data_IF_893083541996
#
_entry.id   IF_893083541996
#
_cell.length_a   1.000
_cell.length_b   1.000
_cell.length_c   1.000
_cell.angle_alpha   90.00
_cell.angle_beta   90.00
_cell.angle_gamma   90.00
#
_symmetry.space_group_name_H-M   'P 1'
#
loop_
_entity.id
_entity.type
_entity.pdbx_description
1 polymer ?
#
# COMPACT_ATOMS: atom_id res chain seq x y z
N UNK A 1 11.54 -35.82 -8.94
CA UNK A 1 10.83 -35.18 -9.95
C UNK A 1 10.73 -34.00 -9.76
N UNK A 2 11.39 -33.33 -10.68
CA UNK A 2 11.86 -32.20 -10.98
C UNK A 2 10.75 -30.68 -10.96
N UNK A 3 10.16 -30.10 -10.12
CA UNK A 3 9.08 -29.02 -10.20
C UNK A 3 9.68 -27.71 -10.95
N UNK A 4 9.16 -27.51 -11.81
CA UNK A 4 9.58 -26.47 -12.48
C UNK A 4 9.19 -25.33 -11.54
N UNK A 5 9.88 -24.28 -11.50
CA UNK A 5 9.67 -23.27 -11.00
C UNK A 5 9.87 -21.99 -12.27
N UNK A 6 8.90 -21.14 -11.73
CA UNK A 6 8.61 -20.38 -12.65
C UNK A 6 9.48 -19.42 -13.32
N UNK A 7 9.53 -19.09 -14.71
CA UNK A 7 10.32 -18.16 -16.17
C UNK A 7 10.87 -17.14 -14.96
N UNK A 8 10.38 -16.20 -13.97
CA UNK A 8 11.15 -15.27 -13.57
C UNK A 8 12.17 -15.74 -12.30
N UNK A 9 12.15 -16.93 -11.75
CA UNK A 9 12.96 -17.23 -11.13
C UNK A 9 14.61 -17.99 -11.33
N UNK A 10 14.29 -18.77 -12.23
CA UNK A 10 15.26 -19.33 -13.03
C UNK A 10 16.43 -18.37 -13.80
N UNK A 11 16.03 -17.35 -13.83
CA UNK A 11 16.77 -15.86 -14.67
C UNK A 11 17.94 -15.63 -13.26
N UNK A 12 17.33 -15.74 -12.16
CA UNK A 12 17.99 -15.22 -10.91
C UNK A 12 19.24 -16.23 -10.01
N UNK A 13 18.88 -17.23 -10.48
CA UNK A 13 19.58 -18.48 -10.17
C UNK A 13 20.70 -18.98 -11.04
N UNK A 14 20.68 -18.74 -12.02
CA UNK A 14 21.69 -18.52 -13.41
C UNK A 14 22.80 -18.19 -13.19
N UNK A 15 23.17 -17.23 -12.35
CA UNK A 15 24.05 -16.05 -12.21
C UNK A 15 24.76 -16.42 -11.06
N UNK A 16 24.74 -17.37 -10.12
CA UNK A 16 25.63 -18.01 -9.01
C UNK A 16 26.38 -19.31 -9.63
N UNK A 17 26.06 -19.71 -10.58
CA UNK A 17 26.81 -20.85 -11.38
C UNK A 17 27.73 -20.36 -12.58
N UNK A 18 29.44 -20.35 -12.08
CA UNK A 18 30.21 -19.82 -12.66
C UNK A 18 30.65 -20.46 -14.35
N UNK A 19 29.58 -19.90 -15.27
CA UNK A 19 29.95 -20.20 -16.86
C UNK A 19 29.94 -18.67 -17.12
N UNK A 20 31.07 -18.48 -18.60
CA UNK A 20 31.29 -17.46 -19.16
C UNK A 20 30.24 -16.55 -19.24
N UNK A 21 30.48 -15.34 -18.99
CA UNK A 21 29.47 -14.24 -18.97
C UNK A 21 28.49 -14.44 -20.30
N UNK A 22 27.28 -14.98 -20.71
CA UNK A 22 26.77 -14.77 -22.23
C UNK A 22 26.22 -13.93 -21.99
N UNK A 23 26.60 -12.66 -23.20
CA UNK A 23 26.10 -11.40 -23.13
C UNK A 23 24.80 -11.82 -23.49
N UNK A 24 23.90 -10.77 -22.73
CA UNK A 24 22.48 -11.10 -23.24
C UNK A 24 22.35 -10.18 -24.24
N UNK A 25 21.85 -10.16 -25.21
CA UNK A 25 21.54 -9.62 -26.31
C UNK A 25 20.50 -8.80 -25.67
N UNK A 26 21.05 -6.91 -26.11
CA UNK A 26 20.61 -5.95 -25.50
C UNK A 26 18.72 -6.19 -25.75
N UNK A 27 18.35 -5.75 -24.66
CA UNK A 27 16.27 -5.89 -24.74
C UNK A 27 16.41 -5.15 -26.30
N UNK A 28 14.61 -5.37 -26.97
CA UNK A 28 14.02 -4.95 -28.35
C UNK A 28 13.96 -3.65 -27.90
N UNK A 29 14.03 -2.24 -28.85
CA UNK A 29 13.90 -1.27 -28.43
C UNK A 29 12.37 -1.09 -27.85
N UNK A 30 12.45 -0.08 -27.14
CA UNK A 30 10.77 0.80 -26.91
C UNK A 30 9.89 0.73 -27.83
N UNK A 31 8.97 0.22 -28.47
CA UNK A 31 8.29 0.70 -29.22
C UNK A 31 7.64 2.43 -29.95
N UNK A 32 7.62 2.93 -31.03
CA UNK A 32 7.37 4.29 -30.27
C UNK A 32 6.40 4.32 -30.26
N UNK A 33 5.03 3.73 -30.94
CA UNK A 33 3.48 3.52 -30.69
C UNK A 33 3.33 3.82 -29.03
N UNK A 34 4.35 3.07 -27.79
CA UNK A 34 3.91 3.19 -26.79
C UNK A 34 5.00 4.51 -26.17
N UNK A 35 5.51 5.06 -26.92
CA UNK A 35 6.27 6.04 -26.40
C UNK A 35 5.12 7.50 -26.90
N UNK A 36 4.75 7.26 -27.94
CA UNK A 36 3.24 8.39 -28.15
C UNK A 36 2.34 8.04 -26.92
N UNK A 37 1.60 6.77 -27.03
CA UNK A 37 0.25 6.67 -25.87
C UNK A 37 1.25 7.16 -24.77
N UNK A 38 2.27 7.18 -24.11
CA UNK A 38 2.49 7.48 -22.77
C UNK A 38 2.52 9.15 -22.76
N UNK A 39 3.14 9.62 -24.03
CA UNK A 39 2.97 11.13 -24.26
C UNK A 39 1.48 11.64 -24.26
N UNK A 40 0.50 11.19 -25.31
CA UNK A 40 -0.49 11.15 -25.32
C UNK A 40 -1.62 11.66 -23.96
N UNK A 41 -1.17 10.37 -22.95
CA UNK A 41 -1.85 10.04 -21.69
C UNK A 41 -1.54 11.05 -21.04
N UNK A 42 -0.50 11.95 -21.02
CA UNK A 42 0.13 13.21 -20.06
C UNK A 42 -1.02 14.37 -19.61
N UNK A 43 -1.21 14.45 -18.40
CA UNK A 43 -2.65 15.77 -18.34
C UNK A 43 -1.39 16.63 -18.58
N UNK A 44 -2.60 17.69 -19.09
CA UNK A 44 -2.07 19.41 -18.31
C UNK A 44 -1.68 19.52 -17.22
N UNK A 45 -0.77 20.41 -17.45
CA UNK A 45 -0.32 21.11 -16.36
C UNK A 45 -1.32 21.95 -15.03
N UNK A 46 -1.78 21.62 -13.73
CA UNK A 46 -2.96 22.27 -13.19
C UNK A 46 -2.51 23.70 -13.10
N UNK A 47 -3.54 24.35 -13.51
CA UNK A 47 -3.86 25.78 -13.34
C UNK A 47 -3.65 26.31 -11.86
N UNK A 48 -3.32 25.72 -10.44
CA UNK A 48 -3.17 25.74 -9.23
C UNK A 48 -1.87 26.75 -9.10
N UNK A 49 -2.14 27.60 -8.00
CA UNK A 49 -0.90 28.10 -7.60
C UNK A 49 0.19 27.00 -6.61
N UNK A 50 -0.40 25.73 -6.35
CA UNK A 50 0.28 24.73 -5.29
C UNK A 50 -0.06 23.46 -6.27
N UNK A 51 1.05 22.90 -7.16
CA UNK A 51 1.02 22.44 -8.57
C UNK A 51 1.58 20.85 -7.64
N UNK A 52 1.02 19.67 -6.84
CA UNK A 52 1.36 18.79 -6.46
C UNK A 52 1.69 17.46 -7.71
N UNK A 53 2.72 16.69 -7.68
CA UNK A 53 2.92 15.67 -8.45
C UNK A 53 2.71 14.31 -7.58
N UNK A 54 2.69 13.20 -8.13
CA UNK A 54 2.68 12.11 -6.83
C UNK A 54 3.06 10.90 -8.20
N UNK A 55 4.33 10.53 -7.39
CA UNK A 55 4.64 9.31 -8.80
C UNK A 55 5.38 8.36 -7.77
N UNK A 56 5.60 7.25 -8.32
CA UNK A 56 5.59 6.51 -9.46
C UNK A 56 4.19 5.16 -9.26
N UNK A 57 4.33 5.01 -8.01
CA UNK A 57 3.86 3.62 -7.27
C UNK A 57 2.20 3.73 -6.80
N UNK A 58 1.37 4.18 -6.59
CA UNK A 58 0.18 4.37 -6.65
C UNK A 58 -0.41 3.32 -6.36
N UNK A 59 0.04 2.33 -4.62
CA UNK A 59 -0.33 1.04 -5.16
C UNK A 59 -1.71 1.31 -3.85
N UNK A 60 -2.51 0.34 -4.31
CA UNK A 60 -3.63 0.69 -3.97
C UNK A 60 -4.71 1.55 -3.98
N UNK A 61 -4.22 2.69 -5.18
CA UNK A 61 -4.76 3.82 -5.50
C UNK A 61 -4.38 4.60 -4.66
N UNK A 62 -3.57 4.68 -3.67
CA UNK A 62 -3.20 5.46 -2.74
C UNK A 62 -2.37 6.69 -3.13
N UNK A 63 -1.92 6.89 -3.97
CA UNK A 63 -1.25 8.24 -4.25
C UNK A 63 -2.32 8.82 -5.32
N UNK A 64 -3.13 8.27 -5.45
CA UNK A 64 -4.38 9.05 -6.25
C UNK A 64 -5.35 9.93 -5.35
N UNK A 65 -5.91 8.80 -4.30
CA UNK A 65 -6.35 9.34 -3.37
C UNK A 65 -5.90 10.47 -2.55
N UNK A 66 -4.74 10.00 -2.05
CA UNK A 66 -4.19 11.11 -1.69
C UNK A 66 -4.04 12.70 -2.06
N UNK A 67 -3.93 12.61 -3.38
CA UNK A 67 -4.01 13.73 -4.45
C UNK A 67 -5.45 14.23 -4.69
N UNK A 68 -6.29 13.35 -4.72
CA UNK A 68 -7.51 14.03 -4.99
C UNK A 68 -8.17 14.63 -3.17
N UNK A 69 -7.47 13.83 -2.24
CA UNK A 69 -7.44 14.57 -0.69
C UNK A 69 -7.41 16.05 -0.88
N UNK A 70 -6.07 15.99 -1.03
CA UNK A 70 -5.42 17.51 -1.21
C UNK A 70 -5.99 18.11 -1.97
N UNK A 71 -6.75 17.92 -2.94
CA UNK A 71 -7.19 19.02 -3.65
C UNK A 71 -8.74 19.53 -3.47
N UNK A 72 -9.69 18.35 -2.72
CA UNK A 72 -10.86 18.99 -2.33
C UNK A 72 -10.75 19.26 -0.74
N UNK A 73 -9.84 19.08 -0.06
CA UNK A 73 -9.55 20.06 1.12
C UNK A 73 -8.60 21.28 0.97
N UNK A 74 -7.60 21.30 0.41
CA UNK A 74 -6.74 22.53 0.62
C UNK A 74 -6.63 23.13 -0.63
N UNK A 75 -7.40 24.40 -0.24
CA UNK A 75 -7.78 25.30 -0.99
C UNK A 75 -6.41 25.71 -2.11
N UNK A 76 -6.53 25.83 -3.79
CA UNK A 76 -5.64 26.36 -4.46
C UNK A 76 -4.37 25.24 -4.93
N UNK A 77 -4.93 23.95 -4.63
CA UNK A 77 -4.01 22.51 -4.77
C UNK A 77 -4.52 21.88 -5.94
N UNK A 78 -3.64 21.78 -6.68
CA UNK A 78 -4.09 21.02 -7.93
C UNK A 78 -2.82 20.58 -7.99
N UNK A 79 -3.31 18.71 -8.50
CA UNK A 79 -2.55 17.48 -8.65
C UNK A 79 -2.64 16.65 -9.97
N UNK A 80 -1.37 15.94 -9.56
CA UNK A 80 -1.25 15.19 -11.26
C UNK A 80 -0.58 13.67 -10.21
N UNK A 81 -0.96 12.62 -10.56
CA UNK A 81 -0.90 11.27 -10.56
C UNK A 81 -0.20 10.36 -11.30
N UNK A 82 1.35 9.79 -11.52
CA UNK A 82 1.98 8.48 -12.55
C UNK A 82 1.82 7.50 -12.08
N UNK A 83 1.61 6.67 -12.94
CA UNK A 83 2.27 5.05 -12.39
C UNK A 83 2.65 4.31 -13.90
N UNK A 84 4.22 4.11 -13.24
CA UNK A 84 5.11 3.16 -14.35
C UNK A 84 5.76 2.18 -13.83
N UNK A 85 5.00 1.91 -12.79
CA UNK A 85 5.49 0.49 -12.11
C UNK A 85 4.45 -0.42 -12.08
N UNK A 86 4.44 -1.88 -12.81
CA UNK A 86 3.69 -2.92 -12.92
C UNK A 86 3.17 -2.62 -11.63
N UNK A 87 1.59 -3.09 -11.99
CA UNK A 87 0.92 -3.75 -10.31
C UNK A 87 0.16 -5.07 -11.29
N UNK A 88 -0.43 -5.47 -10.42
CA UNK A 88 -1.33 -6.55 -10.98
C UNK A 88 -2.86 -6.10 -11.34
N UNK A 89 -3.47 -4.71 -10.38
CA UNK A 89 -4.38 -3.77 -10.89
C UNK A 89 -3.99 -2.46 -11.15
N UNK A 90 -5.38 -1.91 -12.28
CA UNK A 90 -4.96 -0.60 -12.13
C UNK A 90 -6.24 -0.06 -11.60
N UNK A 91 -5.54 0.89 -10.26
CA UNK A 91 -6.21 1.88 -9.81
C UNK A 91 -6.36 3.06 -10.75
N UNK A 92 -7.30 3.96 -10.42
CA UNK A 92 -7.67 5.52 -11.03
C UNK A 92 -5.70 6.02 -10.59
N UNK A 93 -5.41 6.74 -11.85
CA UNK A 93 -4.67 7.66 -11.92
C UNK A 93 -4.86 8.44 -12.96
N UNK A 94 -4.20 9.81 -12.69
CA UNK A 94 -4.18 10.69 -14.19
C UNK A 94 -3.23 10.32 -15.53
N UNK A 95 -2.03 9.69 -14.90
CA UNK A 95 -0.91 8.99 -16.28
C UNK A 95 -0.74 7.68 -15.77
N UNK A 96 -1.36 7.13 -16.44
CA UNK A 96 -0.63 5.58 -16.75
C UNK A 96 0.11 5.26 -17.85
N UNK A 97 1.73 5.10 -17.40
CA UNK A 97 2.67 4.94 -18.39
C UNK A 97 3.03 3.78 -18.63
N UNK A 98 3.44 2.82 -19.69
CA UNK A 98 3.50 1.54 -20.50
C UNK A 98 5.00 1.29 -19.22
N UNK A 99 5.07 0.11 -18.87
CA UNK A 99 6.77 -0.37 -17.82
C UNK A 99 7.23 -0.11 -18.71
N UNK A 100 7.63 -0.54 -20.25
CA UNK A 100 8.97 -0.55 -20.89
C UNK A 100 8.99 1.07 -21.37
N UNK A 101 7.98 1.86 -21.27
CA UNK A 101 8.30 3.09 -21.45
C UNK A 101 8.84 3.73 -20.49
N UNK A 102 8.28 3.63 -19.11
CA UNK A 102 9.00 4.06 -17.75
C UNK A 102 10.28 3.45 -17.61
N UNK A 103 10.63 2.33 -17.53
CA UNK A 103 11.89 1.78 -17.60
C UNK A 103 13.45 1.72 -18.31
N UNK A 104 12.51 2.02 -20.15
CA UNK A 104 13.64 1.66 -20.90
C UNK A 104 14.07 2.87 -21.82
N UNK A 105 12.82 4.03 -21.76
CA UNK A 105 12.70 5.62 -23.27
C UNK A 105 13.40 6.36 -22.41
N UNK A 106 14.84 6.51 -22.28
CA UNK A 106 15.58 7.91 -22.17
C UNK A 106 14.70 8.98 -22.64
N UNK A 107 14.49 8.90 -23.76
CA UNK A 107 13.48 9.75 -24.71
C UNK A 107 12.75 10.43 -23.94
N UNK A 108 11.50 9.39 -23.59
CA UNK A 108 10.87 10.48 -22.35
C UNK A 108 10.85 10.49 -21.18
N UNK A 109 11.60 9.78 -20.30
CA UNK A 109 12.74 9.94 -19.45
C UNK A 109 12.86 11.47 -18.76
N UNK A 110 13.57 11.73 -20.07
CA UNK A 110 14.09 13.55 -20.26
C UNK A 110 12.74 14.39 -19.69
N UNK A 111 11.75 14.11 -21.05
CA UNK A 111 10.88 14.71 -21.04
C UNK A 111 9.71 14.72 -20.31
N UNK A 112 9.47 13.73 -19.40
CA UNK A 112 9.01 13.56 -18.15
C UNK A 112 9.62 14.21 -17.05
N UNK A 113 10.66 14.16 -16.93
CA UNK A 113 11.63 15.41 -15.83
C UNK A 113 11.40 16.70 -16.01
N UNK A 114 11.56 17.10 -17.38
CA UNK A 114 11.35 18.53 -18.34
C UNK A 114 9.56 18.74 -17.73
N UNK A 115 8.84 18.14 -17.84
CA UNK A 115 7.75 18.28 -17.26
C UNK A 115 7.29 18.39 -16.02
N UNK A 116 7.86 17.71 -15.11
CA UNK A 116 7.84 18.07 -13.63
C UNK A 116 8.45 19.19 -13.18
N UNK A 117 9.76 19.51 -13.55
CA UNK A 117 10.71 20.56 -13.06
C UNK A 117 9.92 21.69 -13.13
N UNK A 118 9.32 21.76 -14.91
CA UNK A 118 9.04 23.23 -15.25
C UNK A 118 7.00 23.39 -14.32
N UNK A 119 6.48 22.28 -14.20
CA UNK A 119 4.83 22.36 -14.68
C UNK A 119 4.54 22.44 -12.73
N UNK A 120 5.49 21.57 -11.87
CA UNK A 120 5.18 21.47 -10.92
C UNK A 120 5.73 22.31 -9.67
N UNK A 121 5.16 22.41 -8.76
CA UNK A 121 5.65 23.34 -7.01
C UNK A 121 6.14 22.27 -6.09
N UNK A 122 5.34 20.87 -6.12
CA UNK A 122 5.54 20.30 -4.95
C UNK A 122 5.33 18.49 -5.98
N UNK A 123 6.68 17.59 -5.34
CA UNK A 123 6.51 16.49 -5.87
C UNK A 123 6.40 15.78 -4.51
N UNK A 124 5.83 14.51 -4.35
CA UNK A 124 5.70 13.43 -3.31
C UNK A 124 6.40 11.93 -3.97
N UNK A 125 6.98 11.27 -3.49
CA UNK A 125 8.02 10.26 -3.89
C UNK A 125 6.89 9.33 -3.06
N UNK A 126 6.68 8.35 -4.11
CA UNK A 126 6.12 7.39 -2.97
C UNK A 126 7.16 5.90 -3.57
N UNK A 127 6.87 5.19 -2.26
CA UNK A 127 7.32 4.20 -2.07
C UNK A 127 8.99 3.87 -2.44
N UNK A 128 10.05 5.43 -1.87
CA UNK A 128 10.93 5.60 -2.27
C UNK A 128 11.73 4.90 -4.17
N UNK A 129 10.48 5.26 -4.48
CA UNK A 129 10.55 4.62 -6.12
C UNK A 129 11.30 5.88 -7.06
N UNK A 130 12.14 5.69 -7.89
CA UNK A 130 12.56 6.70 -9.27
C UNK A 130 11.63 6.87 -9.60
N UNK A 131 10.79 8.43 -10.09
CA UNK A 131 10.09 8.58 -10.89
C UNK A 131 10.65 8.66 -12.25
N UNK A 132 11.59 8.74 -12.53
CA UNK A 132 12.11 8.96 -13.68
C UNK A 132 12.69 7.77 -14.22
N UNK A 133 12.59 7.07 -14.11
CA UNK A 133 12.73 5.55 -14.33
C UNK A 133 14.52 5.35 -14.44
N UNK A 134 15.08 5.29 -15.35
CA UNK A 134 16.50 5.03 -15.25
C UNK A 134 17.61 6.47 -15.78
N UNK A 135 17.04 7.30 -15.60
CA UNK A 135 17.51 8.74 -16.10
C UNK A 135 18.97 8.93 -15.02
N UNK A 136 17.98 9.16 -13.69
CA UNK A 136 19.49 9.53 -12.41
C UNK A 136 19.48 8.34 -11.89
N UNK A 137 20.20 6.98 -12.34
CA UNK A 137 20.70 5.91 -12.44
C UNK A 137 19.14 4.77 -11.29
N UNK A 138 18.00 5.36 -11.70
CA UNK A 138 17.14 4.64 -11.11
C UNK A 138 17.45 4.67 -9.24
N UNK A 139 17.83 6.22 -8.96
CA UNK A 139 17.45 6.07 -7.92
C UNK A 139 17.02 7.37 -7.54
N UNK A 140 16.06 7.17 -6.73
CA UNK A 140 15.26 8.04 -5.76
C UNK A 140 15.30 9.56 -5.18
N UNK A 141 16.77 8.70 -4.48
CA UNK A 141 17.30 10.30 -3.57
C UNK A 141 17.97 11.36 -4.78
N UNK A 142 19.02 10.37 -5.15
CA UNK A 142 19.42 11.29 -6.59
C UNK A 142 18.15 12.51 -7.10
N UNK A 143 17.06 11.80 -7.54
CA UNK A 143 15.89 12.45 -8.25
C UNK A 143 15.66 13.48 -7.06
N UNK A 144 15.22 13.21 -6.19
CA UNK A 144 14.85 14.48 -5.26
C UNK A 144 16.36 15.44 -5.03
N UNK A 145 17.23 15.00 -4.80
CA UNK A 145 18.08 16.05 -4.70
C UNK A 145 18.11 17.21 -6.19
N UNK A 146 17.90 16.52 -7.13
CA UNK A 146 18.09 17.16 -8.69
C UNK A 146 16.63 17.87 -8.91
N UNK A 147 15.28 17.81 -7.97
CA UNK A 147 14.43 18.73 -7.90
C UNK A 147 14.42 19.68 -7.15
N UNK A 148 14.81 19.70 -5.83
CA UNK A 148 14.95 20.51 -5.01
C UNK A 148 16.05 21.36 -5.25
N UNK A 149 17.03 21.49 -6.16
CA UNK A 149 17.80 22.27 -7.09
C UNK A 149 17.24 23.31 -8.32
N UNK A 150 15.74 22.60 -8.42
CA UNK A 150 14.79 23.26 -9.66
C UNK A 150 13.61 23.83 -8.79
N UNK A 151 14.17 24.77 -7.17
CA UNK A 151 12.95 25.01 -6.63
C UNK A 151 11.69 23.93 -6.66
N UNK A 152 11.85 22.86 -7.03
CA UNK A 152 10.73 22.32 -6.90
C UNK A 152 10.93 21.71 -5.29
N UNK A 153 9.79 21.67 -4.32
CA UNK A 153 9.65 21.16 -2.77
C UNK A 153 9.25 19.29 -2.94
N UNK A 154 10.41 18.75 -2.19
CA UNK A 154 9.95 17.07 -2.47
C UNK A 154 9.86 16.71 -1.07
N UNK A 155 8.97 15.79 -1.22
CA UNK A 155 8.85 15.26 0.34
C UNK A 155 8.70 13.17 -0.43
N UNK A 156 8.70 12.36 0.64
CA UNK A 156 8.24 10.65 0.24
C UNK A 156 7.68 10.85 1.11
N UNK A 157 6.28 9.35 0.66
CA UNK A 157 5.71 8.29 1.47
C UNK A 157 5.87 7.44 1.35
N UNK A 158 5.86 6.40 2.45
CA UNK A 158 6.58 5.21 2.41
C UNK A 158 5.18 4.07 2.62
N UNK A 159 4.99 2.97 1.85
CA UNK A 159 4.25 2.26 1.81
C UNK A 159 4.31 0.96 2.76
N UNK A 160 5.62 0.61 2.98
CA UNK A 160 5.63 -0.63 3.84
C UNK A 160 7.04 -1.26 3.55
N UNK A 161 7.29 -2.42 2.85
CA UNK A 161 8.20 -2.63 2.24
C UNK A 161 9.73 -1.88 1.50
N UNK A 162 9.26 -1.10 1.42
CA UNK A 162 10.39 0.64 1.04
C UNK A 162 11.05 0.66 2.19
N UNK A 163 10.31 0.39 3.66
CA UNK A 163 11.05 0.76 4.97
C UNK A 163 11.08 0.10 5.66
N UNK A 164 10.38 -0.95 5.80
CA UNK A 164 9.89 -1.92 7.24
C UNK A 164 11.29 -2.41 7.41
N UNK A 165 12.07 -2.13 7.89
CA UNK A 165 12.83 -3.46 8.34
C UNK A 165 12.88 -4.80 8.53
N UNK A 166 12.89 -5.72 8.09
CA UNK A 166 12.96 -7.04 8.21
C UNK A 166 13.45 -7.26 9.55
N UNK A 167 14.60 -6.67 10.11
CA UNK A 167 15.66 -7.52 11.18
C UNK A 167 14.70 -6.70 12.40
N UNK A 168 14.33 -5.52 12.39
CA UNK A 168 13.76 -4.38 13.58
C UNK A 168 12.33 -5.28 13.80
N UNK A 169 11.88 -5.58 12.78
CA UNK A 169 10.71 -6.06 12.81
C UNK A 169 10.40 -7.24 13.82
N UNK A 170 11.37 -8.31 13.47
CA UNK A 170 11.97 -9.68 13.51
C UNK A 170 12.00 -9.43 15.19
N UNK A 171 12.35 -8.59 15.71
CA UNK A 171 12.90 -7.78 17.18
C UNK A 171 11.64 -7.49 18.07
N UNK A 172 10.94 -6.64 17.07
CA UNK A 172 9.70 -6.12 18.24
C UNK A 172 7.94 -6.70 17.71
N UNK A 173 8.28 -7.69 16.50
CA UNK A 173 6.77 -8.58 16.65
C UNK A 173 6.93 -10.03 16.65
N UNK A 174 6.17 -10.80 18.04
CA UNK A 174 6.12 -12.24 17.63
C UNK A 174 5.87 -12.58 16.11
N UNK A 175 5.13 -12.42 15.72
CA UNK A 175 4.57 -13.11 14.17
C UNK A 175 5.48 -12.44 12.86
N UNK A 176 6.11 -11.86 12.95
CA UNK A 176 6.70 -11.26 12.11
C UNK A 176 6.80 -12.42 11.00
N UNK A 177 6.96 -11.93 9.80
CA UNK A 177 6.47 -12.63 8.61
C UNK A 177 8.16 -13.05 8.01
N UNK A 178 8.93 -11.52 8.40
CA UNK A 178 10.63 -11.43 7.50
C UNK A 178 11.21 -13.05 8.59
N UNK A 179 10.79 -14.04 8.55
CA UNK A 179 11.60 -15.25 8.40
C UNK A 179 12.28 -16.06 7.34
N UNK A 180 13.52 -16.29 7.65
CA UNK A 180 14.53 -17.00 6.74
C UNK A 180 13.73 -18.40 5.83
N UNK A 181 13.27 -18.93 6.91
CA UNK A 181 12.41 -20.61 6.47
C UNK A 181 11.47 -19.92 5.80
N UNK A 182 10.91 -18.88 5.60
CA UNK A 182 9.20 -18.56 4.71
C UNK A 182 9.75 -17.53 3.88
N UNK A 183 10.66 -16.88 3.94
CA UNK A 183 10.92 -15.70 2.62
C UNK A 183 12.45 -16.28 2.29
N UNK A 184 13.19 -16.70 1.37
CA UNK A 184 14.68 -16.98 1.11
C UNK A 184 14.97 -15.48 0.80
N UNK A 185 14.40 -14.66 0.59
CA UNK A 185 14.87 -12.84 -0.28
C UNK A 185 14.76 -12.36 1.05
N UNK A 186 14.39 -12.32 2.22
CA UNK A 186 14.70 -11.49 3.27
C UNK A 186 15.77 -10.82 3.54
N UNK A 187 16.80 -11.19 3.24
CA UNK A 187 18.13 -10.27 3.16
C UNK A 187 18.30 -9.56 2.04
N UNK A 188 18.08 -10.12 0.82
CA UNK A 188 17.97 -8.96 -0.57
C UNK A 188 17.07 -8.16 0.12
N UNK A 189 16.06 -7.83 0.98
CA UNK A 189 15.06 -6.94 1.00
C UNK A 189 15.11 -5.99 2.62
N UNK A 190 16.41 -6.76 3.32
CA UNK A 190 16.92 -6.21 4.49
C UNK A 190 18.10 -4.91 4.05
N UNK A 191 18.94 -5.41 2.86
CA UNK A 191 20.14 -4.71 2.27
C UNK A 191 19.25 -3.49 1.34
N UNK A 192 17.89 -4.00 0.51
CA UNK A 192 17.22 -2.54 -0.05
C UNK A 192 16.68 -1.41 0.80
N UNK A 193 15.99 -2.14 2.03
CA UNK A 193 15.28 -1.60 3.13
C UNK A 193 16.74 -0.42 3.62
N UNK A 194 17.51 -0.94 4.35
CA UNK A 194 18.75 -0.21 4.54
C UNK A 194 19.37 0.74 3.66
N UNK A 195 19.17 0.49 2.13
CA UNK A 195 19.78 1.39 1.46
C UNK A 195 18.75 2.39 1.42
N UNK A 196 17.54 2.32 1.21
CA UNK A 196 16.51 3.57 1.56
C UNK A 196 16.67 4.07 2.65
N UNK A 197 16.87 3.64 4.09
CA UNK A 197 16.75 4.55 4.87
C UNK A 197 17.89 5.31 5.02
N UNK A 198 18.99 4.78 4.84
CA UNK A 198 20.05 5.93 4.46
C UNK A 198 20.17 6.80 3.65
N UNK A 199 19.32 6.55 2.20
CA UNK A 199 18.86 7.46 1.34
C UNK A 199 17.94 8.46 2.19
N UNK A 200 16.70 8.11 2.54
CA UNK A 200 15.79 9.37 3.49
C UNK A 200 17.02 9.98 4.46
N UNK A 201 17.86 9.22 5.52
CA UNK A 201 18.54 10.16 6.53
C UNK A 201 19.60 10.98 5.72
N UNK A 202 19.94 10.70 4.15
CA UNK A 202 20.86 11.82 3.77
C UNK A 202 20.30 13.31 3.09
N UNK A 203 18.74 13.29 3.52
CA UNK A 203 18.50 14.29 2.95
C UNK A 203 17.30 14.53 3.64
N UNK A 204 17.35 16.19 3.82
CA UNK A 204 16.61 16.74 4.91
C UNK A 204 14.91 17.14 4.21
N UNK A 205 14.70 15.90 4.16
CA UNK A 205 13.02 16.29 3.01
C UNK A 205 11.89 15.38 4.34
N UNK A 206 11.05 16.15 4.34
CA UNK A 206 9.55 15.89 4.35
C UNK A 206 9.28 14.59 4.19
N UNK A 207 9.32 13.50 5.34
CA UNK A 207 8.77 12.28 5.25
C UNK A 207 7.44 11.88 5.64
N UNK A 208 6.34 11.21 4.51
CA UNK A 208 5.56 10.95 5.21
C UNK A 208 5.47 8.55 5.22
N UNK A 209 4.72 8.49 6.24
CA UNK A 209 3.90 7.28 6.04
C UNK A 209 2.59 6.74 6.18
N UNK A 210 2.07 5.68 5.09
CA UNK A 210 1.00 5.29 5.01
C UNK A 210 0.33 4.49 6.16
N UNK A 211 0.89 4.05 7.31
CA UNK A 211 1.09 2.85 8.39
C UNK A 211 1.67 3.32 9.49
N UNK A 212 0.88 3.25 10.87
CA UNK A 212 1.30 3.79 12.11
C UNK A 212 2.72 2.93 12.45
N UNK A 213 2.62 1.89 12.11
CA UNK A 213 3.67 1.22 12.37
C UNK A 213 4.93 1.76 11.57
N UNK A 214 4.78 1.91 10.82
CA UNK A 214 6.45 2.27 10.27
C UNK A 214 7.08 3.81 10.26
N UNK A 215 6.48 4.06 11.92
CA UNK A 215 6.89 5.12 12.49
C UNK A 215 8.15 4.68 13.90
N UNK A 216 7.82 3.29 14.14
CA UNK A 216 9.41 1.99 14.00
C UNK A 216 10.31 2.52 13.45
N UNK A 217 10.48 2.49 11.75
CA UNK A 217 11.16 1.95 11.23
C UNK A 217 11.93 3.92 10.63
N UNK A 218 11.03 4.85 11.01
CA UNK A 218 11.02 5.86 10.40
C UNK A 218 10.16 7.00 11.79
N UNK A 219 11.07 7.76 12.59
CA UNK A 219 10.75 8.08 13.88
C UNK A 219 10.13 9.49 13.69
N UNK A 220 10.50 10.28 12.38
CA UNK A 220 10.66 11.72 12.59
C UNK A 220 9.45 11.69 11.19
N UNK A 221 8.91 10.70 10.60
CA UNK A 221 7.89 10.60 9.62
C UNK A 221 7.13 11.00 10.40
N UNK A 222 6.06 11.40 9.57
CA UNK A 222 4.15 11.48 9.70
C UNK A 222 3.73 10.99 9.68
N UNK A 223 2.99 10.20 10.00
CA UNK A 223 1.87 9.27 9.67
C UNK A 223 0.26 9.92 8.61
N UNK A 224 0.55 9.74 7.19
CA UNK A 224 -0.32 10.28 6.65
C UNK A 224 -1.34 8.75 6.25
N UNK A 225 -2.07 8.58 6.79
CA UNK A 225 -3.08 7.78 6.84
C UNK A 225 -3.66 6.76 5.28
N UNK A 226 -3.90 5.73 5.21
CA UNK A 226 -4.35 5.39 4.15
C UNK A 226 -5.94 6.11 3.74
N UNK A 227 -6.11 6.63 2.41
CA UNK A 227 -7.39 6.80 2.12
C UNK A 227 -8.10 5.85 1.35
N UNK A 228 -9.12 6.00 1.79
CA UNK A 228 -10.63 5.17 0.82
C UNK A 228 -11.91 6.15 0.46
N UNK A 229 -12.61 6.35 -0.14
CA UNK A 229 -14.14 6.58 -0.29
C UNK A 229 -14.95 5.94 0.59
N UNK A 230 -15.55 6.35 1.50
CA UNK A 230 -16.49 5.86 2.48
C UNK A 230 -17.95 5.58 1.52
N UNK A 231 -17.88 6.13 0.99
CA UNK A 231 -19.13 6.23 0.07
C UNK A 231 -19.68 5.34 -0.66
N UNK A 232 -18.18 4.23 -1.39
CA UNK A 232 -18.24 3.36 -2.17
C UNK A 232 -18.94 1.58 -1.33
N UNK A 233 -18.36 1.84 -0.08
CA UNK A 233 -18.37 0.69 0.80
C UNK A 233 -19.87 0.45 1.84
N UNK A 234 -20.52 1.20 1.39
CA UNK A 234 -22.12 1.62 1.92
C UNK A 234 -22.48 -0.11 1.75
N UNK A 235 -22.84 -0.77 2.83
CA UNK A 235 -23.38 -1.89 2.62
C UNK A 235 -24.54 -2.20 3.76
N UNK A 236 -25.93 -2.32 2.95
CA UNK A 236 -26.90 -2.15 3.68
C UNK A 236 -27.40 -2.87 4.93
N UNK A 237 -26.73 -4.18 4.45
CA UNK A 237 -27.14 -5.32 5.83
C UNK A 237 -26.34 -5.08 6.94
N UNK A 238 -26.78 -5.43 8.38
CA UNK A 238 -25.99 -5.81 9.29
C UNK A 238 -25.23 -7.37 9.09
N UNK A 239 -23.91 -7.36 9.77
CA UNK A 239 -23.29 -8.07 9.73
C UNK A 239 -24.05 -9.18 10.71
N UNK A 240 -23.74 -10.42 10.78
CA UNK A 240 -23.85 -11.74 11.12
C UNK A 240 -25.19 -12.18 11.37
N UNK A 241 -26.21 -11.69 10.82
CA UNK A 241 -27.69 -11.64 10.37
C UNK A 241 -28.17 -13.24 9.95
N UNK A 242 -27.32 -13.55 9.22
CA UNK A 242 -27.55 -14.89 8.91
C UNK A 242 -27.28 -15.91 9.78
N UNK A 243 -27.65 -17.36 9.39
CA UNK A 243 -27.42 -18.91 10.51
C UNK A 243 -26.28 -18.89 10.13
N UNK A 244 -25.67 -19.11 8.96
CA UNK A 244 -24.22 -19.03 8.56
C UNK A 244 -23.64 -18.14 7.95
N UNK A 245 -22.85 -17.24 8.62
CA UNK A 245 -22.12 -15.94 8.12
C UNK A 245 -20.81 -16.23 7.30
N UNK A 246 -20.89 -15.76 6.44
CA UNK A 246 -19.83 -15.56 5.40
C UNK A 246 -18.07 -14.71 5.90
N UNK A 247 -17.30 -15.63 6.07
CA UNK A 247 -15.85 -15.03 6.44
C UNK A 247 -15.37 -14.70 5.26
N UNK A 248 -14.89 -13.90 5.23
CA UNK A 248 -14.07 -13.66 4.00
C UNK A 248 -12.08 -13.37 4.27
N UNK A 249 -11.68 -13.52 3.54
CA UNK A 249 -9.71 -13.54 3.36
C UNK A 249 -9.26 -12.81 1.84
N UNK A 250 -9.28 -12.32 1.85
CA UNK A 250 -8.20 -10.99 0.84
C UNK A 250 -7.32 -10.97 0.63
N UNK A 251 -6.14 -11.80 0.33
CA UNK A 251 -4.50 -11.60 1.18
C UNK A 251 -4.27 -11.10 -0.61
N UNK A 252 -3.58 -10.02 -0.77
CA UNK A 252 -2.56 -9.74 -1.32
C UNK A 252 -1.46 -9.93 -1.53
N UNK A 253 -0.75 -10.50 -0.20
CA UNK A 253 0.37 -10.80 -0.16
C UNK A 253 0.07 -11.89 1.17
N UNK A 254 0.11 -13.46 0.98
CA UNK A 254 -0.42 -14.63 1.85
C UNK A 254 0.48 -14.53 3.09
N UNK A 255 2.14 -13.90 3.16
CA UNK A 255 3.00 -13.91 3.80
C UNK A 255 2.68 -12.94 5.37
N UNK A 256 2.72 -11.81 4.48
CA UNK A 256 2.24 -11.08 5.48
C UNK A 256 0.71 -11.47 6.51
N UNK A 257 0.04 -11.72 5.62
CA UNK A 257 -1.60 -11.61 6.06
C UNK A 257 -1.39 -12.86 7.27
N UNK A 258 -0.81 -13.75 7.20
CA UNK A 258 -1.03 -15.04 7.66
C UNK A 258 -2.25 -15.98 7.30
N UNK A 259 -2.18 -16.14 5.95
CA UNK A 259 -3.43 -16.63 5.09
C UNK A 259 -2.68 -18.42 5.33
N UNK A 260 -1.68 -18.98 5.73
CA UNK A 260 -1.73 -20.45 6.18
C UNK A 260 -2.30 -20.69 6.99
N UNK A 261 -2.63 -20.03 8.41
CA UNK A 261 -2.85 -19.62 9.64
C UNK A 261 -4.23 -19.63 9.57
N UNK A 262 -4.79 -18.46 8.63
CA UNK A 262 -6.23 -18.19 8.73
C UNK A 262 -7.13 -19.57 7.98
N UNK A 263 -6.13 -20.04 6.83
CA UNK A 263 -7.07 -21.28 6.09
C UNK A 263 -7.11 -22.31 7.04
N UNK A 264 -6.16 -22.66 7.61
CA UNK A 264 -5.96 -23.71 8.90
C UNK A 264 -7.31 -23.73 9.57
N UNK A 265 -7.41 -22.85 10.21
CA UNK A 265 -8.73 -22.54 11.50
C UNK A 265 -10.02 -22.14 10.82
N UNK A 266 -9.66 -21.73 9.63
CA UNK A 266 -11.72 -20.99 8.92
C UNK A 266 -11.80 -22.29 7.77
N UNK A 267 -10.81 -23.18 7.50
CA UNK A 267 -11.70 -24.36 6.76
C UNK A 267 -12.09 -25.21 7.61
N UNK A 268 -11.35 -25.38 8.91
CA UNK A 268 -12.45 -26.55 9.95
C UNK A 268 -13.45 -26.14 10.45
N UNK A 269 -13.82 -24.55 10.97
CA UNK A 269 -14.98 -23.55 10.64
C UNK A 269 -15.95 -24.25 9.96
N UNK A 270 -15.15 -24.14 8.34
CA UNK A 270 -16.13 -23.98 7.33
C UNK A 270 -16.53 -25.25 6.98
N UNK A 271 -15.99 -26.77 7.22
CA UNK A 271 -16.20 -27.88 7.34
C UNK A 271 -17.30 -28.23 8.33
N UNK A 272 -17.15 -27.25 9.84
CA UNK A 272 -18.19 -27.64 10.53
C UNK A 272 -19.63 -27.30 10.32
N UNK A 273 -19.89 -26.44 9.39
CA UNK A 273 -20.70 -25.64 9.09
C UNK A 273 -21.20 -24.40 9.72
N UNK A 274 -20.25 -23.80 10.67
CA UNK A 274 -20.36 -22.45 11.38
C UNK A 274 -20.06 -21.24 11.14
N UNK A 275 -19.21 -21.35 9.57
CA UNK A 275 -19.01 -20.34 9.00
C UNK A 275 -19.34 -20.61 7.45
N UNK A 276 -19.42 -20.11 6.21
CA UNK A 276 -18.82 -20.12 4.76
C UNK A 276 -17.74 -18.99 4.83
N UNK A 277 -16.23 -19.97 4.60
CA UNK A 277 -15.17 -19.25 4.51
C UNK A 277 -14.98 -19.04 2.77
N UNK A 278 -14.65 -17.91 2.37
CA UNK A 278 -14.20 -18.09 1.19
C UNK A 278 -12.81 -17.33 1.79
N UNK A 279 -11.61 -17.59 0.61
CA UNK A 279 -10.72 -16.96 0.17
C UNK A 279 -10.79 -16.71 -1.04
N UNK A 280 -10.00 -15.51 -0.88
CA UNK A 280 -10.04 -14.52 -2.65
C UNK A 280 -9.15 -14.44 -2.89
N UNK A 281 -8.17 -14.54 -4.10
CA UNK A 281 -7.26 -14.20 -4.37
C UNK A 281 -7.02 -13.87 -6.18
N UNK A 282 -6.52 -12.90 -6.77
CA UNK A 282 -6.80 -12.43 -8.37
C UNK A 282 -8.05 -12.00 -8.88
N UNK A 283 -8.90 -11.16 -8.27
CA UNK A 283 -9.89 -10.49 -8.85
C UNK A 283 -9.76 -9.09 -8.40
N UNK A 284 -10.45 -8.30 -9.48
CA UNK A 284 -10.62 -7.21 -9.18
C UNK A 284 -11.04 -5.91 -8.43
N UNK A 285 -10.93 -4.70 -8.44
CA UNK A 285 -10.71 -4.20 -6.98
C UNK A 285 -12.31 -4.02 -6.89
N UNK A 286 -13.67 -4.00 -7.95
CA UNK A 286 -14.42 -4.06 -8.02
C UNK A 286 -15.68 -5.14 -7.39
N UNK A 287 -15.07 -6.29 -7.86
CA UNK A 287 -15.43 -7.87 -7.31
C UNK A 287 -14.80 -7.75 -6.11
N UNK A 288 -13.60 -7.44 -5.45
CA UNK A 288 -13.12 -7.38 -3.74
C UNK A 288 -14.35 -6.57 -3.51
N UNK A 289 -14.84 -5.47 -3.66
CA UNK A 289 -15.92 -4.24 -2.87
C UNK A 289 -16.84 -5.19 -2.71
N UNK A 290 -17.84 -5.44 -3.82
CA UNK A 290 -18.76 -6.30 -3.83
C UNK A 290 -18.41 -8.33 -2.78
N UNK A 291 -17.42 -8.51 -2.61
CA UNK A 291 -17.19 -9.53 -1.86
C UNK A 291 -17.42 -9.70 -0.35
N UNK A 292 -16.60 -8.07 0.25
CA UNK A 292 -16.52 -7.47 1.25
C UNK A 292 -17.86 -6.90 2.15
N UNK A 293 -18.44 -6.01 0.91
CA UNK A 293 -19.55 -5.75 1.12
C UNK A 293 -20.69 -6.89 1.34
N UNK A 294 -20.46 -8.27 1.05
CA UNK A 294 -21.28 -9.34 1.42
C UNK A 294 -21.42 -10.00 2.30
N UNK A 295 -19.89 -9.93 3.07
CA UNK A 295 -18.84 -10.46 4.16
C UNK A 295 -19.74 -10.38 5.78
N UNK A 296 -19.71 -11.04 6.29
CA UNK A 296 -19.92 -10.66 7.87
C UNK A 296 -18.62 -10.70 8.35
N UNK A 297 -17.85 -11.07 8.26
CA UNK A 297 -16.45 -11.43 8.99
C UNK A 297 -15.09 -10.90 7.80
N UNK A 298 -14.07 -10.13 8.08
CA UNK A 298 -13.21 -9.92 7.62
C UNK A 298 -11.84 -10.13 8.19
N UNK A 299 -11.41 -11.48 7.61
CA UNK A 299 -9.86 -11.72 8.11
C UNK A 299 -8.66 -10.92 7.68
N UNK A 300 -8.19 -10.01 8.33
CA UNK A 300 -7.39 -8.86 7.22
C UNK A 300 -5.89 -9.47 7.57
N UNK A 301 -5.10 -8.81 8.34
CA UNK A 301 -3.63 -9.53 8.75
C UNK A 301 -3.46 -9.84 9.95
N UNK A 302 -2.40 -10.51 10.48
CA UNK A 302 -2.21 -11.25 11.39
C UNK A 302 -0.67 -11.16 11.86
N UNK A 303 0.09 -10.54 10.86
CA UNK A 303 1.92 -10.93 10.99
C UNK A 303 2.71 -9.24 11.12
N UNK A 304 2.04 -8.41 10.92
CA UNK A 304 2.38 -7.18 10.78
C UNK A 304 2.25 -5.90 11.64
N UNK A 305 1.46 -6.65 12.53
CA UNK A 305 1.22 -5.80 13.78
C UNK A 305 0.53 -4.67 13.70
N UNK A 306 -0.30 -4.20 12.42
CA UNK A 306 -0.87 -3.36 11.81
C UNK A 306 -1.66 -3.35 11.13
N UNK A 307 -2.62 -2.82 10.30
CA UNK A 307 -4.01 -2.68 9.66
C UNK A 307 -3.59 -1.79 8.30
N UNK A 308 -4.64 -2.65 7.30
CA UNK A 308 -3.78 -2.02 5.76
C UNK A 308 -4.85 -1.06 5.28
N UNK A 309 -5.51 -1.13 3.90
CA UNK A 309 -6.49 -0.90 2.88
C UNK A 309 -7.54 -1.94 3.12
N UNK A 310 -7.61 -2.88 2.75
CA UNK A 310 -8.59 -3.96 3.04
C UNK A 310 -9.57 -4.01 4.69
N UNK A 311 -8.80 -3.39 5.84
CA UNK A 311 -9.42 -3.25 7.08
C UNK A 311 -10.10 -1.96 6.78
N UNK A 312 -9.74 -0.60 6.43
CA UNK A 312 -10.61 0.34 6.36
C UNK A 312 -11.63 0.13 5.34
N UNK A 313 -11.73 -0.76 4.22
CA UNK A 313 -12.65 -0.91 3.49
C UNK A 313 -13.99 -1.38 4.27
N UNK A 314 -13.69 -2.65 4.91
CA UNK A 314 -14.25 -3.68 5.29
C UNK A 314 -14.98 -2.44 6.64
N UNK A 315 -14.43 -2.09 7.35
CA UNK A 315 -14.58 -0.71 8.55
C UNK A 315 -15.69 -0.01 7.99
N UNK A 316 -15.54 0.09 6.82
CA UNK A 316 -16.63 1.66 5.98
C UNK A 316 -17.54 0.73 5.91
N UNK A 317 -17.48 -0.99 4.66
CA UNK A 317 -18.69 -1.32 4.96
C UNK A 317 -19.66 -1.82 5.62
N UNK A 318 -19.00 -1.42 7.59
CA UNK A 318 -19.63 -1.92 8.32
C UNK A 318 -19.48 -3.46 8.72
N UNK A 319 -18.39 -4.28 8.53
CA UNK A 319 -18.01 -5.98 8.52
C UNK A 319 -17.10 -5.78 9.92
N UNK A 320 -17.29 -6.67 10.23
CA UNK A 320 -16.61 -6.95 11.47
C UNK A 320 -15.30 -7.71 11.14
N UNK A 321 -13.95 -6.69 11.40
CA UNK A 321 -12.81 -6.73 10.87
C UNK A 321 -12.15 -7.26 12.22
N UNK A 322 -11.23 -9.22 11.58
CA UNK A 322 -10.29 -9.54 12.92
C UNK A 322 -8.56 -9.41 11.92
N UNK A 323 -7.91 -8.96 13.12
CA UNK A 323 -6.65 -8.71 12.83
C UNK A 323 -5.54 -8.53 14.08
N UNK A 324 -4.45 -8.57 13.81
CA UNK A 324 -3.40 -8.36 15.21
C UNK A 324 -3.04 -6.86 14.66
N UNK A 325 -3.18 -6.32 15.76
CA UNK A 325 -2.93 -4.64 16.04
C UNK A 325 -1.89 -4.90 17.61
N UNK A 326 -0.67 -4.41 16.99
CA UNK A 326 0.26 -4.35 18.46
C UNK A 326 -0.55 -3.33 19.53
N UNK A 327 -0.53 -3.22 20.75
CA UNK A 327 -0.99 -1.99 21.40
C UNK A 327 -0.10 -0.77 21.39
N UNK A 328 0.97 -0.46 20.96
CA UNK A 328 1.81 0.76 20.55
C UNK A 328 1.19 1.20 19.29
N UNK A 329 0.67 0.60 18.26
CA UNK A 329 -0.04 0.92 16.68
C UNK A 329 -1.60 1.18 17.09
N UNK A 330 -2.15 0.73 18.03
CA UNK A 330 -3.68 1.13 18.48
C UNK A 330 -3.51 2.74 19.42
N UNK A 331 -2.06 2.67 19.99
CA UNK A 331 -2.25 4.08 21.15
C UNK A 331 -2.15 5.01 19.90
N UNK A 332 -0.97 4.20 18.65
CA UNK A 332 -0.57 5.52 17.86
C UNK A 332 -2.79 6.48 16.65
N UNK A 333 -3.12 4.64 16.58
CA UNK A 333 -4.72 5.33 16.13
C UNK A 333 -5.43 6.01 17.14
N UNK A 334 -5.61 5.80 18.25
CA UNK A 334 -6.14 6.71 19.48
C UNK A 334 -5.76 8.37 19.99
N UNK A 335 -4.53 8.51 19.51
CA UNK A 335 -3.88 9.81 19.58
C UNK A 335 -4.55 10.63 18.27
N UNK A 336 -4.31 10.03 17.30
CA UNK A 336 -4.83 10.22 15.80
C UNK A 336 -6.06 10.66 15.74
N UNK A 337 -6.72 9.65 16.42
CA UNK A 337 -8.51 9.47 15.89
C UNK A 337 -9.11 9.71 16.91
N UNK A 338 -8.82 9.65 18.39
CA UNK A 338 -9.45 10.07 19.32
C UNK A 338 -10.23 8.97 19.33
N UNK A 339 -10.70 7.76 19.16
CA UNK A 339 -11.02 6.69 19.30
C UNK A 339 -10.38 5.58 19.16
N UNK A 340 -11.34 4.46 19.92
CA UNK A 340 -10.35 2.81 19.47
C UNK A 340 -10.71 2.83 18.20
N UNK A 341 -9.92 1.76 17.48
CA UNK A 341 -9.42 0.96 16.52
C UNK A 341 -10.42 -0.07 16.57
N UNK A 342 -11.75 -0.10 15.69
CA UNK A 342 -12.65 -0.69 15.65
C UNK A 342 -12.09 -2.51 15.07
N UNK A 343 -11.30 -2.85 15.02
CA UNK A 343 -10.69 -4.04 14.88
C UNK A 343 -10.67 -5.37 15.96
N UNK A 344 -10.84 -5.85 15.96
CA UNK A 344 -11.06 -7.68 16.73
C UNK A 344 -9.91 -7.68 16.63
N UNK A 345 -8.88 -7.73 17.87
CA UNK A 345 -7.84 -8.32 18.32
C UNK A 345 -7.89 -9.59 18.50
N UNK A 346 -7.40 -10.04 17.44
CA UNK A 346 -6.80 -11.66 17.38
C UNK A 346 -5.56 -12.21 16.30
N UNK A 347 -4.69 -12.72 16.76
CA UNK A 347 -3.16 -12.97 16.61
C UNK A 347 -3.49 -14.89 15.65
N UNK A 348 -2.32 -15.01 15.17
CA UNK A 348 -2.47 -16.38 13.88
C UNK A 348 -2.86 -17.78 14.97
N UNK A 349 -2.28 -17.78 16.56
CA UNK A 349 -2.36 -18.60 17.37
C UNK A 349 -4.06 -18.80 17.84
N UNK A 350 -5.07 -17.84 17.84
CA UNK A 350 -6.03 -17.74 18.60
C UNK A 350 -7.30 -17.54 17.51
N UNK A 351 -7.37 -17.76 15.97
CA UNK A 351 -8.09 -17.59 15.54
C UNK A 351 -9.45 -18.03 15.11
N UNK A 352 -9.57 -19.24 15.71
CA UNK A 352 -10.70 -20.06 15.92
C UNK A 352 -11.73 -19.80 16.94
N UNK A 353 -11.18 -19.23 17.86
CA UNK A 353 -11.46 -19.24 19.22
C UNK A 353 -11.89 -17.88 19.07
N UNK A 354 -11.45 -16.99 18.83
CA UNK A 354 -12.31 -15.59 18.13
C UNK A 354 -13.59 -15.53 17.77
N UNK A 355 -13.28 -16.35 16.50
CA UNK A 355 -14.24 -16.25 15.82
C UNK A 355 -15.61 -17.38 15.91
N UNK A 356 -15.29 -18.23 16.93
CA UNK A 356 -16.40 -18.82 17.97
C UNK A 356 -17.18 -18.06 19.06
N UNK A 357 -15.93 -16.91 19.69
CA UNK A 357 -16.82 -16.14 20.59
C UNK A 357 -17.63 -14.79 19.92
N UNK A 358 -17.37 -14.38 18.49
CA UNK A 358 -17.79 -13.39 17.66
C UNK A 358 -19.41 -13.98 17.64
N UNK A 359 -19.61 -15.64 17.07
CA UNK A 359 -20.29 -15.99 16.66
C UNK A 359 -21.63 -16.49 17.94
N UNK A 360 -21.24 -16.48 19.16
CA UNK A 360 -21.61 -16.67 20.28
C UNK A 360 -22.47 -15.61 20.72
N UNK A 361 -21.28 -14.35 21.17
CA UNK A 361 -21.96 -12.71 20.95
C UNK A 361 -22.39 -12.22 19.75
N UNK A 362 -22.99 -12.24 19.12
CA UNK A 362 -22.94 -11.45 17.70
C UNK A 362 -23.87 -10.19 17.88
N UNK A 363 -24.19 -9.96 19.00
CA UNK A 363 -24.77 -8.68 19.16
C UNK A 363 -23.76 -7.46 20.10
N UNK A 364 -22.27 -8.21 20.34
CA UNK A 364 -21.30 -7.64 20.82
C UNK A 364 -20.01 -7.55 19.23
N UNK A 365 -20.02 -8.41 18.42
CA UNK A 365 -19.76 -8.10 16.89
C UNK A 365 -20.56 -6.79 16.52
N UNK A 366 -21.59 -6.93 16.15
CA UNK A 366 -22.57 -5.88 15.46
C UNK A 366 -22.29 -4.41 16.13
N UNK A 367 -21.97 -4.69 17.15
CA UNK A 367 -21.18 -3.24 18.02
C UNK A 367 -20.16 -2.40 17.38
N UNK A 368 -19.54 -3.54 17.65
CA UNK A 368 -18.03 -3.02 16.84
C UNK A 368 -17.88 -2.98 15.47
N UNK A 369 -18.78 -3.50 14.80
CA UNK A 369 -19.03 -3.30 12.99
C UNK A 369 -19.73 -2.17 12.58
N UNK A 370 -20.43 -1.85 13.97
CA UNK A 370 -21.29 -0.52 13.49
C UNK A 370 -19.97 0.56 13.90
N UNK A 371 -19.24 1.25 14.33
CA UNK A 371 -18.24 1.44 14.58
C UNK A 371 -17.49 1.93 13.63
N UNK A 372 -17.27 1.26 12.82
CA UNK A 372 -16.40 1.26 12.03
C UNK A 372 -16.34 2.06 10.58
N UNK A 373 -17.89 2.58 10.27
CA UNK A 373 -17.78 3.57 9.32
C UNK A 373 -17.93 4.90 9.87
N UNK A 374 -18.30 5.19 10.94
CA UNK A 374 -17.65 6.29 11.79
C UNK A 374 -16.51 6.57 12.07
N UNK A 375 -15.60 5.63 12.26
CA UNK A 375 -13.95 5.41 12.32
C UNK A 375 -13.55 5.68 11.09
N UNK A 376 -13.77 5.03 9.93
CA UNK A 376 -13.12 5.53 8.53
C UNK A 376 -13.26 7.12 8.41
N UNK A 377 -14.88 7.44 8.13
CA UNK A 377 -14.91 8.51 7.97
C UNK A 377 -14.15 10.36 8.85
N UNK A 378 -13.71 9.57 9.92
CA UNK A 378 -12.93 10.50 10.84
C UNK A 378 -11.09 10.29 10.37
N UNK A 379 -10.66 9.09 10.01
CA UNK A 379 -9.58 8.98 9.67
C UNK A 379 -9.30 8.86 8.27
N UNK A 380 -9.64 7.89 7.81
CA UNK A 380 -9.50 7.49 6.19
C UNK A 380 -10.03 8.23 5.06
N UNK A 381 -11.10 9.08 5.66
CA UNK A 381 -12.08 9.46 4.15
C UNK A 381 -11.10 10.87 3.07
N UNK A 382 -9.78 10.65 3.87
CA UNK A 382 -8.43 12.02 3.07
C UNK A 382 -8.58 13.03 3.63
N UNK A 383 -9.30 13.59 4.70
CA UNK A 383 -9.83 14.98 5.72
C UNK A 383 -8.43 15.20 6.45
N UNK A 384 -8.22 13.96 6.87
CA UNK A 384 -6.93 13.75 8.13
C UNK A 384 -5.92 13.51 7.14
N UNK A 385 -5.38 12.76 6.25
CA UNK A 385 -4.28 12.86 5.31
C UNK A 385 -4.01 14.04 4.78
N UNK A 386 -4.53 15.09 4.65
CA UNK A 386 -4.98 16.32 3.84
C UNK A 386 -4.18 17.31 4.51
N UNK A 387 -4.85 17.36 5.61
CA UNK A 387 -4.38 18.07 6.82
C UNK A 387 -2.71 17.76 7.18
N UNK A 388 -2.77 15.68 6.85
CA UNK A 388 -1.19 15.95 7.44
C UNK A 388 0.17 16.40 6.45
N UNK A 389 -0.61 16.23 4.86
CA UNK A 389 0.13 16.86 3.85
C UNK A 389 0.14 18.73 3.74
N UNK A 390 -0.82 19.13 4.46
CA UNK A 390 -0.52 20.85 4.26
C UNK A 390 0.71 21.28 4.96
N UNK A 391 1.16 20.71 5.84
CA UNK A 391 2.04 21.20 5.90
C UNK A 391 3.66 21.25 5.20
N UNK A 392 3.46 20.60 4.64
CA UNK A 392 4.28 20.10 2.95
C UNK A 392 4.27 21.41 2.22
N UNK A 393 2.71 20.84 1.92
CA UNK A 393 2.28 22.35 0.68
C UNK A 393 2.14 23.45 1.41
N UNK A 394 1.83 23.91 2.23
CA UNK A 394 1.05 24.99 2.14
C UNK A 394 2.27 26.06 3.29
N UNK A 395 2.87 25.30 3.47
CA UNK A 395 4.58 26.54 4.66
C UNK A 395 5.36 26.87 3.49
N UNK A 396 5.95 28.07 3.46
CA UNK A 396 6.35 29.02 2.81
C UNK A 396 7.80 28.84 2.84
#
# INVERSE_FOLDING_TARGET
VRRRLPRRVDAYVSRLGGGSPRVRPAPPPVPAELVEQARAGRPPVPGAPLRLYVAPANFAGQGWLWARAAERQLPGVGAVTMVGIPGGFRFSADHHVPEQVYLRSAEWQREQFDYVRQGFTHVLIEAQRPMFGSLFSSNAFTEARVLTGYDVRVATIAHGRDVRLPSLHRENYRWSPYVREEWADVDVLERQVRRNLAGLASLDLPAFVSTPDLLDDLPDARWCPVVIDPALWEAPEPPLERSRPVAVHAPTNSKFKGSDQVDEAMTDLHEQGLVEYRRVEGVSPDEVRAIIGSADLVLEQFRLGSYGVTACEAMAAGRVVLGHITEHNRQRVRDAAGDDLPIVETTVENIREVVLELLDDRGRAQKIAAQGPGFVRKLHDGAYSATVLSSFLTTS
#
